data_IF_247157416575
#
_entry.id   IF_247157416575
#
_cell.length_a   1.000
_cell.length_b   1.000
_cell.length_c   1.000
_cell.angle_alpha   90.00
_cell.angle_beta   90.00
_cell.angle_gamma   90.00
#
_symmetry.space_group_name_H-M   'P 1'
#
loop_
_entity.id
_entity.type
_entity.pdbx_description
1 polymer ?
#
# COMPACT_ATOMS: atom_id res chain seq x y z
N UNK A 1 59.89 29.62 27.21
CA UNK A 1 60.07 28.29 28.20
C UNK A 1 59.03 28.15 29.08
N UNK A 2 58.20 27.44 29.41
CA UNK A 2 57.15 26.61 30.16
C UNK A 2 57.17 25.70 30.02
N UNK A 3 57.47 24.81 30.78
CA UNK A 3 57.34 22.81 30.58
C UNK A 3 56.10 22.66 30.53
N UNK A 4 55.64 21.69 29.55
CA UNK A 4 54.54 20.57 29.86
C UNK A 4 54.36 18.95 30.93
N UNK A 5 54.17 19.63 31.97
CA UNK A 5 53.89 18.54 33.33
C UNK A 5 53.19 17.65 32.75
N UNK A 6 53.39 15.92 32.66
CA UNK A 6 53.32 14.85 32.00
C UNK A 6 52.16 13.89 32.95
N UNK A 7 51.41 14.70 34.13
CA UNK A 7 50.79 14.15 35.39
C UNK A 7 49.03 14.49 34.54
N UNK A 8 48.46 15.28 34.02
CA UNK A 8 47.09 14.92 34.00
C UNK A 8 46.44 14.43 32.48
N UNK A 9 47.24 13.26 32.15
CA UNK A 9 47.22 12.77 31.35
C UNK A 9 46.91 11.24 31.01
N UNK A 10 46.88 10.97 32.79
CA UNK A 10 46.59 9.43 33.14
C UNK A 10 45.20 9.58 33.40
N UNK A 11 44.69 10.71 34.02
CA UNK A 11 43.47 11.03 34.76
C UNK A 11 42.48 10.96 33.76
N UNK A 12 42.89 11.73 32.30
CA UNK A 12 41.61 12.00 31.48
C UNK A 12 41.43 10.13 30.88
N UNK A 13 42.17 9.72 30.56
CA UNK A 13 42.13 8.29 29.86
C UNK A 13 41.77 6.93 31.06
N UNK A 14 41.47 7.20 32.05
CA UNK A 14 40.73 6.29 33.06
C UNK A 14 39.47 6.60 32.79
N UNK A 15 38.50 7.77 32.26
CA UNK A 15 37.31 7.74 32.78
C UNK A 15 36.59 7.32 31.63
N UNK A 16 37.42 7.30 30.47
CA UNK A 16 36.63 7.09 29.28
C UNK A 16 36.54 5.32 28.92
N UNK A 17 36.72 4.76 30.03
CA UNK A 17 36.57 3.53 29.89
C UNK A 17 35.59 2.43 30.90
N UNK A 18 35.13 3.68 31.11
CA UNK A 18 34.08 2.93 32.24
C UNK A 18 32.74 3.21 31.60
N UNK A 19 32.76 3.67 30.67
CA UNK A 19 31.14 4.01 30.40
C UNK A 19 30.68 3.19 29.03
N UNK A 20 31.66 2.52 28.14
CA UNK A 20 31.33 1.78 27.62
C UNK A 20 31.29 -0.45 27.37
N UNK A 21 31.01 -0.35 28.99
CA UNK A 21 30.81 -1.73 29.24
C UNK A 21 29.42 -1.65 30.32
N UNK A 22 28.51 -0.67 29.98
CA UNK A 22 26.75 -0.76 30.95
C UNK A 22 26.04 -0.16 29.56
N UNK A 23 25.82 -0.94 28.78
CA UNK A 23 24.70 -1.25 28.31
C UNK A 23 24.60 -2.11 26.74
N UNK A 24 25.58 -2.75 26.41
CA UNK A 24 25.75 -4.00 25.36
C UNK A 24 25.26 -5.01 26.33
N UNK A 25 24.55 -5.19 26.80
CA UNK A 25 23.56 -6.87 27.49
C UNK A 25 22.36 -6.03 28.67
N UNK A 26 21.53 -5.84 27.62
CA UNK A 26 19.78 -6.05 27.86
C UNK A 26 19.27 -5.48 26.84
N UNK A 27 19.48 -5.49 25.03
CA UNK A 27 18.50 -5.97 24.41
C UNK A 27 19.00 -7.51 24.14
N UNK A 28 18.39 -8.12 24.98
CA UNK A 28 17.95 -9.45 24.53
C UNK A 28 17.04 -9.51 23.92
N UNK A 29 17.32 -9.60 22.61
CA UNK A 29 15.98 -9.70 21.03
C UNK A 29 15.17 -10.71 22.15
N UNK A 30 14.26 -10.30 23.11
CA UNK A 30 13.25 -11.39 23.53
C UNK A 30 12.78 -11.27 22.22
N UNK A 31 12.83 -12.83 21.25
CA UNK A 31 12.68 -13.39 20.28
C UNK A 31 10.61 -13.04 20.39
N UNK A 32 10.72 -11.34 19.45
CA UNK A 32 9.38 -11.19 19.05
C UNK A 32 8.93 -12.74 18.54
N UNK A 33 7.61 -13.17 19.54
CA UNK A 33 7.13 -14.13 18.83
C UNK A 33 7.21 -14.28 17.48
N UNK A 34 7.85 -14.68 16.53
CA UNK A 34 7.82 -15.36 15.36
C UNK A 34 6.00 -16.17 14.98
N UNK A 35 5.31 -15.21 14.91
CA UNK A 35 3.82 -15.83 14.82
C UNK A 35 4.04 -16.10 13.29
N UNK A 36 4.81 -17.88 12.87
CA UNK A 36 4.93 -18.47 12.18
C UNK A 36 3.21 -18.99 12.25
N UNK A 37 2.60 -18.23 11.37
CA UNK A 37 1.45 -18.66 10.85
C UNK A 37 1.57 -19.29 10.15
N UNK A 38 1.15 -20.42 10.40
CA UNK A 38 1.14 -21.94 10.11
C UNK A 38 0.83 -21.74 8.82
N UNK A 39 1.59 -22.76 7.65
CA UNK A 39 1.61 -22.95 6.19
C UNK A 39 -0.04 -23.40 6.10
N UNK A 40 -0.91 -22.43 5.29
CA UNK A 40 -2.37 -23.08 5.14
C UNK A 40 -2.29 -23.61 3.60
N UNK A 41 -2.91 -24.85 3.44
CA UNK A 41 -3.02 -25.54 1.93
C UNK A 41 -4.34 -25.59 1.49
N UNK A 42 -4.86 -26.03 0.17
CA UNK A 42 -4.25 -25.94 -1.33
C UNK A 42 -6.12 -25.27 -1.96
N UNK A 43 -5.76 -24.86 -2.82
CA UNK A 43 -6.71 -24.90 -4.26
C UNK A 43 -6.33 -25.79 -4.98
N UNK A 44 -7.32 -26.58 -5.73
CA UNK A 44 -7.00 -28.11 -6.35
C UNK A 44 -6.50 -28.78 -5.93
N UNK A 45 -6.46 -28.98 -4.80
CA UNK A 45 -6.37 -30.37 -3.86
C UNK A 45 -7.46 -30.31 -2.67
N UNK A 46 -7.86 -29.20 -2.43
CA UNK A 46 -9.15 -28.76 -1.44
C UNK A 46 -8.63 -28.79 0.13
N UNK A 47 -8.00 -28.03 0.60
CA UNK A 47 -8.56 -27.56 1.91
C UNK A 47 -8.64 -26.38 2.27
N UNK A 48 -8.96 -24.92 1.36
CA UNK A 48 -9.21 -23.48 1.76
C UNK A 48 -10.41 -23.11 2.57
N UNK A 49 -10.85 -24.08 4.02
CA UNK A 49 -11.32 -24.73 4.22
C UNK A 49 -13.43 -24.31 3.93
N UNK A 50 -13.50 -25.08 3.69
CA UNK A 50 -14.68 -25.05 2.28
C UNK A 50 -15.76 -24.26 2.06
N UNK A 51 -16.17 -23.31 1.92
CA UNK A 51 -17.51 -23.34 1.07
C UNK A 51 -16.82 -22.78 -0.82
N UNK A 52 -17.03 -23.64 -1.66
CA UNK A 52 -16.99 -23.28 -3.05
C UNK A 52 -18.33 -23.72 -3.54
N UNK A 53 -19.39 -22.88 -3.72
CA UNK A 53 -20.79 -23.28 -3.77
C UNK A 53 -20.70 -23.17 -5.20
N UNK A 54 -22.22 -22.49 -5.76
CA UNK A 54 -22.35 -22.47 -7.37
C UNK A 54 -21.84 -21.63 -7.88
N UNK A 55 -20.81 -21.99 -9.08
CA UNK A 55 -20.20 -21.44 -10.07
C UNK A 55 -20.96 -20.58 -10.65
N UNK A 56 -21.26 -19.54 -10.72
CA UNK A 56 -22.20 -18.30 -11.36
C UNK A 56 -21.32 -17.77 -12.45
N UNK A 57 -22.04 -18.43 -13.58
CA UNK A 57 -21.35 -17.98 -14.80
C UNK A 57 -21.86 -16.67 -15.33
N UNK A 58 -22.89 -16.41 -14.97
CA UNK A 58 -23.54 -14.95 -15.56
C UNK A 58 -22.32 -13.98 -14.68
N UNK A 59 -21.99 -14.22 -13.62
CA UNK A 59 -21.48 -13.07 -12.64
C UNK A 59 -19.79 -13.21 -13.12
N UNK A 60 -19.42 -14.18 -13.49
CA UNK A 60 -18.37 -14.55 -14.19
C UNK A 60 -17.67 -13.78 -15.44
N UNK A 61 -16.54 -13.58 -15.25
CA UNK A 61 -15.49 -13.20 -16.55
C UNK A 61 -14.51 -14.20 -17.08
N UNK A 62 -14.29 -14.81 -18.19
CA UNK A 62 -13.61 -16.08 -18.07
C UNK A 62 -13.59 -16.15 -19.82
N UNK A 63 -12.35 -16.76 -20.06
CA UNK A 63 -11.93 -17.19 -21.72
C UNK A 63 -13.34 -17.58 -22.32
N UNK A 64 -13.65 -17.70 -23.55
CA UNK A 64 -13.07 -16.25 -24.63
C UNK A 64 -13.93 -15.07 -24.02
N UNK A 65 -14.35 -15.20 -23.21
CA UNK A 65 -15.41 -13.74 -22.49
C UNK A 65 -16.55 -13.30 -23.64
N UNK A 66 -16.76 -13.98 -24.38
CA UNK A 66 -18.01 -13.80 -25.52
C UNK A 66 -19.13 -14.17 -24.88
N UNK A 67 -20.22 -13.02 -24.98
CA UNK A 67 -21.27 -13.11 -24.44
C UNK A 67 -21.13 -12.83 -22.96
N UNK A 68 -20.22 -12.51 -22.22
CA UNK A 68 -20.08 -11.87 -20.94
C UNK A 68 -21.06 -10.30 -20.90
N UNK A 69 -21.69 -10.61 -19.74
CA UNK A 69 -22.37 -9.54 -19.33
C UNK A 69 -21.83 -7.97 -18.80
N UNK A 70 -20.28 -8.18 -18.47
CA UNK A 70 -19.92 -7.53 -17.69
C UNK A 70 -19.32 -6.29 -19.20
N UNK A 71 -19.42 -4.85 -18.91
CA UNK A 71 -18.88 -3.58 -19.57
C UNK A 71 -17.76 -3.28 -19.14
N UNK A 72 -17.44 -2.51 -20.22
CA UNK A 72 -15.80 -2.40 -20.30
C UNK A 72 -15.86 -0.91 -19.91
N UNK A 73 -15.15 0.16 -19.74
CA UNK A 73 -14.83 1.41 -19.43
C UNK A 73 -13.70 1.65 -19.67
N UNK A 74 -13.62 3.19 -20.12
CA UNK A 74 -11.89 3.83 -20.17
C UNK A 74 -11.06 3.06 -21.26
N UNK A 75 -9.42 2.99 -20.52
CA UNK A 75 -8.98 1.89 -21.66
C UNK A 75 -9.00 0.51 -21.68
N UNK A 76 -9.89 -0.06 -20.87
CA UNK A 76 -10.27 -1.46 -20.74
C UNK A 76 -10.28 -1.77 -22.50
N UNK A 77 -9.97 -2.86 -22.59
CA UNK A 77 -9.87 -3.56 -23.88
C UNK A 77 -9.84 -5.19 -23.53
N UNK A 78 -10.42 -6.32 -24.63
CA UNK A 78 -10.41 -7.23 -24.42
C UNK A 78 -10.48 -8.11 -25.52
N UNK A 79 -9.19 -9.04 -25.29
CA UNK A 79 -8.17 -9.97 -26.10
C UNK A 79 -9.15 -11.55 -25.78
N UNK A 80 -8.82 -12.47 -26.62
CA UNK A 80 -9.12 -13.89 -26.64
C UNK A 80 -8.15 -14.32 -25.47
N UNK A 81 -7.52 -13.71 -24.76
CA UNK A 81 -6.46 -14.59 -23.55
C UNK A 81 -6.28 -13.65 -22.47
N UNK A 82 -6.77 -12.45 -22.61
CA UNK A 82 -6.70 -11.30 -21.21
C UNK A 82 -7.87 -10.42 -21.20
N UNK A 83 -8.54 -9.53 -20.42
CA UNK A 83 -9.35 -8.24 -20.30
C UNK A 83 -7.81 -7.42 -19.63
N UNK A 84 -7.56 -6.44 -20.96
CA UNK A 84 -6.36 -5.46 -20.45
C UNK A 84 -7.29 -3.77 -19.61
N UNK A 85 -7.12 -3.51 -18.58
CA UNK A 85 -7.72 -2.30 -17.73
C UNK A 85 -6.42 -1.08 -18.13
N UNK A 86 -5.02 -1.39 -17.97
CA UNK A 86 -4.27 -0.11 -18.37
C UNK A 86 -3.51 -0.63 -19.18
N UNK A 87 -2.68 -0.36 -20.48
CA UNK A 87 -1.71 -0.24 -21.21
C UNK A 87 -0.08 0.31 -19.66
N UNK A 88 0.61 -0.40 -20.80
CA UNK A 88 2.07 0.88 -20.25
C UNK A 88 2.46 1.93 -20.84
N UNK A 89 1.20 2.83 -20.02
CA UNK A 89 1.21 4.21 -20.36
C UNK A 89 0.62 4.94 -19.27
N UNK A 90 1.28 6.08 -19.10
CA UNK A 90 1.18 7.54 -17.84
C UNK A 90 -0.32 7.51 -18.20
N UNK A 91 -1.29 7.68 -16.85
CA UNK A 91 -2.07 8.72 -16.95
C UNK A 91 -3.64 7.44 -18.23
N UNK A 92 -3.65 6.02 -17.27
CA UNK A 92 -4.48 5.52 -17.84
C UNK A 92 -5.50 4.97 -16.86
N UNK A 93 -6.45 5.15 -17.23
CA UNK A 93 -7.81 4.61 -16.75
C UNK A 93 -8.24 3.42 -17.14
N UNK A 94 -9.09 2.11 -16.66
CA UNK A 94 -9.70 1.51 -17.31
C UNK A 94 -10.32 0.29 -16.00
N UNK A 95 -11.69 0.03 -16.53
CA UNK A 95 -12.41 -0.78 -15.46
C UNK A 95 -13.57 -1.91 -16.30
N UNK A 96 -13.82 -2.81 -15.53
CA UNK A 96 -14.86 -3.59 -16.22
C UNK A 96 -15.68 -3.68 -15.46
N UNK A 97 -17.19 -4.08 -15.19
CA UNK A 97 -18.31 -4.22 -14.47
C UNK A 97 -19.00 -4.81 -14.66
N UNK A 98 -19.76 -6.07 -13.77
CA UNK A 98 -20.99 -6.48 -14.02
C UNK A 98 -22.08 -5.91 -13.89
N UNK A 99 -23.10 -5.62 -14.93
CA UNK A 99 -24.26 -5.04 -15.31
C UNK A 99 -25.29 -5.78 -14.18
N UNK A 100 -25.36 -7.27 -13.78
CA UNK A 100 -25.98 -7.82 -13.18
C UNK A 100 -25.53 -7.39 -11.52
N UNK A 101 -27.22 -7.08 -11.14
CA UNK A 101 -27.10 -6.94 -9.29
C UNK A 101 -26.77 -8.36 -8.56
N UNK A 102 -26.34 -8.53 -8.17
CA UNK A 102 -25.57 -9.59 -7.65
C UNK A 102 -26.51 -9.76 -5.75
N UNK A 103 -27.55 -11.19 -6.04
CA UNK A 103 -28.25 -10.76 -4.54
C UNK A 103 -27.86 -12.15 -3.79
N UNK A 104 -26.84 -12.68 -3.48
CA UNK A 104 -26.46 -13.66 -2.36
C UNK A 104 -25.51 -13.03 -1.06
N UNK A 105 -26.04 -13.46 -0.22
CA UNK A 105 -25.31 -12.97 1.12
C UNK A 105 -23.80 -13.02 0.73
N UNK A 106 -23.99 -14.51 1.25
CA UNK A 106 -22.22 -15.14 1.03
C UNK A 106 -21.46 -15.62 -0.42
N UNK A 107 -20.38 -14.99 -0.93
CA UNK A 107 -19.59 -15.34 -2.29
C UNK A 107 -18.44 -15.50 -1.88
N UNK A 108 -17.93 -15.98 -2.95
CA UNK A 108 -16.36 -15.91 -3.13
C UNK A 108 -16.30 -15.54 -4.79
N UNK A 109 -15.02 -14.44 -5.26
CA UNK A 109 -14.55 -14.48 -5.95
C UNK A 109 -12.96 -14.62 -6.34
N UNK A 110 -12.60 -15.47 -7.04
CA UNK A 110 -11.68 -15.80 -7.67
C UNK A 110 -11.03 -15.14 -8.53
N UNK A 111 -9.97 -13.77 -8.31
CA UNK A 111 -9.07 -12.85 -9.08
C UNK A 111 -7.48 -13.58 -9.70
N UNK A 112 -8.04 -13.89 -11.21
CA UNK A 112 -7.02 -14.50 -11.88
C UNK A 112 -6.01 -13.03 -12.15
N UNK A 113 -4.93 -12.72 -12.39
CA UNK A 113 -4.57 -11.23 -12.79
C UNK A 113 -3.18 -11.49 -13.29
N UNK A 114 -2.17 -10.14 -13.64
CA UNK A 114 -1.14 -9.88 -14.18
C UNK A 114 -1.38 -8.33 -14.35
N UNK A 115 0.24 -8.20 -13.18
CA UNK A 115 0.32 -6.97 -12.81
C UNK A 115 1.92 -7.05 -13.37
N UNK A 116 2.15 -6.04 -13.86
CA UNK A 116 3.84 -6.19 -14.60
C UNK A 116 3.86 -4.81 -15.66
N UNK A 117 5.09 -4.65 -14.95
CA UNK A 117 5.56 -3.54 -16.46
C UNK A 117 7.21 -3.49 -16.84
N UNK A 118 7.07 -3.30 -18.16
CA UNK A 118 8.85 -2.98 -18.80
C UNK A 118 9.77 -2.18 -17.75
N UNK A 119 9.24 -1.15 -17.56
CA UNK A 119 10.08 -0.04 -16.57
C UNK A 119 9.88 -0.49 -15.37
N UNK A 120 10.40 -1.14 -13.99
CA UNK A 120 9.93 -1.60 -12.69
C UNK A 120 10.86 -0.11 -11.80
N UNK A 121 11.23 0.97 -12.79
CA UNK A 121 11.36 2.31 -11.97
C UNK A 121 10.45 3.10 -11.47
N UNK A 122 9.59 2.99 -12.04
CA UNK A 122 8.11 4.07 -11.95
C UNK A 122 6.78 2.96 -12.09
N UNK A 123 6.78 2.46 -10.99
CA UNK A 123 5.68 1.01 -10.75
C UNK A 123 4.54 2.40 -10.32
N UNK A 124 3.25 2.27 -10.57
CA UNK A 124 1.92 2.78 -10.65
C UNK A 124 0.77 2.84 -11.27
N UNK A 125 -0.52 3.33 -10.46
CA UNK A 125 -0.78 3.06 -9.44
C UNK A 125 -1.06 1.89 -8.72
N UNK A 126 -1.90 1.36 -9.45
CA UNK A 126 -2.43 -0.35 -9.45
C UNK A 126 -3.70 -0.69 -9.64
N UNK A 127 -4.75 -1.53 -8.89
CA UNK A 127 -5.79 -1.67 -9.41
C UNK A 127 -6.42 -2.19 -8.33
N UNK A 128 -7.90 -2.40 -8.48
CA UNK A 128 -8.54 -2.01 -7.03
C UNK A 128 -10.19 -3.48 -7.72
N UNK A 129 -10.38 -4.23 -6.77
CA UNK A 129 -11.68 -5.00 -6.97
C UNK A 129 -12.74 -4.08 -5.86
N UNK A 130 -14.62 -4.51 -6.67
CA UNK A 130 -15.17 -3.59 -5.98
C UNK A 130 -16.50 -4.62 -5.74
N UNK A 131 -17.14 -4.42 -4.81
CA UNK A 131 -18.50 -4.78 -4.40
C UNK A 131 -19.49 -3.14 -4.27
N UNK A 132 -20.55 -3.01 -5.26
CA UNK A 132 -20.67 -1.52 -4.96
C UNK A 132 -21.78 -1.07 -5.77
N UNK A 133 -22.55 0.01 -4.99
CA UNK A 133 -23.86 0.09 -5.56
C UNK A 133 -24.33 0.94 -7.13
N UNK A 134 -23.03 1.71 -7.55
CA UNK A 134 -23.28 2.04 -8.95
C UNK A 134 -21.90 1.87 -9.55
N UNK A 135 -21.80 1.66 -10.95
CA UNK A 135 -20.64 1.15 -11.86
C UNK A 135 -21.08 2.03 -13.15
N UNK A 136 -21.46 3.05 -13.06
CA UNK A 136 -21.14 3.79 -14.28
C UNK A 136 -20.19 5.27 -14.51
N UNK A 137 -19.38 5.20 -13.43
CA UNK A 137 -18.71 6.48 -13.29
C UNK A 137 -17.48 5.99 -12.80
N UNK A 138 -16.81 6.39 -13.53
CA UNK A 138 -14.74 6.55 -13.05
C UNK A 138 -14.60 7.80 -12.08
N UNK A 139 -12.93 7.48 -11.89
CA UNK A 139 -12.77 8.45 -10.67
C UNK A 139 -11.08 8.14 -10.32
N UNK A 140 -10.83 8.33 -9.35
CA UNK A 140 -9.12 8.57 -9.14
C UNK A 140 -8.68 7.40 -7.82
N UNK A 141 -10.03 6.55 -7.62
CA UNK A 141 -9.62 5.46 -6.82
C UNK A 141 -9.11 4.11 -7.80
N UNK A 142 -8.34 4.26 -8.27
CA UNK A 142 -7.84 3.56 -9.08
C UNK A 142 -8.43 3.13 -10.69
N UNK A 143 -9.03 4.24 -10.96
CA UNK A 143 -9.98 4.36 -11.70
C UNK A 143 -11.73 4.21 -11.51
N UNK A 144 -11.70 4.06 -10.24
CA UNK A 144 -13.05 4.40 -10.30
C UNK A 144 -13.64 5.56 -9.18
N UNK A 145 -14.69 5.67 -8.81
CA UNK A 145 -14.79 7.18 -7.93
C UNK A 145 -14.64 6.53 -6.60
N UNK A 146 -13.75 7.81 -6.22
CA UNK A 146 -13.53 8.17 -4.51
C UNK A 146 -14.28 8.37 -3.60
N UNK A 147 -15.76 8.37 -3.80
CA UNK A 147 -16.88 8.37 -2.95
C UNK A 147 -18.01 7.28 -3.32
N UNK A 148 -17.93 6.28 -2.90
CA UNK A 148 -17.98 4.80 -3.21
C UNK A 148 -19.19 4.44 -1.84
N UNK A 149 -20.25 3.66 -2.61
CA UNK A 149 -21.00 2.72 -1.38
C UNK A 149 -20.82 1.13 -1.90
N UNK A 150 -20.13 0.68 -0.65
CA UNK A 150 -20.02 -0.80 -0.90
C UNK A 150 -18.42 -1.29 -0.61
N UNK A 151 -18.32 -2.50 -1.07
CA UNK A 151 -16.74 -2.24 -0.65
C UNK A 151 -15.61 -2.13 -1.66
N UNK A 152 -14.71 -1.65 -1.44
CA UNK A 152 -13.00 -1.55 -1.96
C UNK A 152 -12.42 -2.41 -1.93
N UNK A 153 -11.26 -3.38 -2.35
CA UNK A 153 -10.25 -4.51 -2.26
C UNK A 153 -9.36 -3.51 -3.09
N UNK A 154 -8.16 -2.72 -2.43
CA UNK A 154 -7.31 -2.52 -3.34
C UNK A 154 -6.29 -3.11 -3.29
N UNK A 155 -5.03 -3.04 -4.48
CA UNK A 155 -3.46 -3.22 -4.82
C UNK A 155 -2.85 -2.71 -5.41
N UNK A 156 -2.54 -1.61 -4.25
CA UNK A 156 -1.30 -0.31 -4.05
C UNK A 156 -0.11 -0.90 -4.74
N UNK A 157 0.32 -0.23 -5.72
CA UNK A 157 1.65 -0.97 -6.60
C UNK A 157 2.72 0.25 -6.30
N UNK A 158 2.59 1.43 -5.58
CA UNK A 158 3.37 2.17 -5.92
C UNK A 158 3.49 2.96 -4.46
N UNK A 159 4.81 3.27 -4.10
CA UNK A 159 5.00 3.07 -3.27
C UNK A 159 5.68 4.97 -2.90
N UNK A 160 4.77 5.67 -2.04
CA UNK A 160 4.73 6.91 -1.39
C UNK A 160 5.87 7.44 -0.43
N UNK A 161 7.09 7.57 -0.94
CA UNK A 161 8.25 8.10 0.22
C UNK A 161 7.71 8.82 1.99
N UNK A 162 6.77 9.45 2.17
CA UNK A 162 6.28 10.03 2.85
C UNK A 162 5.12 9.42 3.91
N UNK A 163 4.02 8.93 3.42
CA UNK A 163 3.04 8.13 3.44
C UNK A 163 3.16 6.66 4.15
N UNK A 164 3.73 6.08 3.27
CA UNK A 164 3.83 4.46 3.56
C UNK A 164 5.65 4.25 4.03
N UNK A 165 5.93 4.69 5.03
CA UNK A 165 7.06 4.32 5.83
C UNK A 165 6.71 3.10 6.39
N UNK A 166 5.58 2.77 6.85
CA UNK A 166 4.91 1.24 7.86
C UNK A 166 4.89 0.45 6.73
N UNK A 167 4.68 -0.34 5.34
CA UNK A 167 4.72 -1.09 4.85
C UNK A 167 5.12 -1.03 3.15
N UNK A 168 5.46 -2.08 2.60
CA UNK A 168 5.70 -2.96 1.58
C UNK A 168 4.79 -2.95 0.36
N UNK A 169 5.21 -2.70 -0.68
CA UNK A 169 4.28 -2.76 -2.06
C UNK A 169 4.74 -3.62 -2.84
N UNK A 170 3.98 -4.59 -3.65
CA UNK A 170 2.20 -4.11 -3.77
C UNK A 170 1.41 -4.63 -2.22
N UNK A 171 0.83 -3.63 -1.96
CA UNK A 171 0.14 -3.95 -0.92
C UNK A 171 -1.25 -3.50 -0.85
N UNK A 172 -2.12 -5.06 -0.24
CA UNK A 172 -3.44 -4.88 -0.53
C UNK A 172 -3.69 -4.20 0.93
N UNK A 173 -4.84 -3.72 0.78
CA UNK A 173 -5.73 -3.24 1.67
C UNK A 173 -7.57 -3.32 1.60
N UNK A 174 -8.56 -2.79 2.58
CA UNK A 174 -9.58 -3.27 1.93
C UNK A 174 -10.46 -2.25 2.80
N UNK A 175 -11.38 -1.24 2.14
CA UNK A 175 -12.23 -0.54 2.87
C UNK A 175 -13.67 -0.81 2.46
N UNK A 176 -14.33 -0.67 3.68
CA UNK A 176 -16.01 0.04 3.13
C UNK A 176 -16.28 1.01 3.55
N UNK A 177 -17.28 1.69 2.41
CA UNK A 177 -18.09 2.95 2.55
C UNK A 177 -18.72 3.66 2.31
N UNK A 178 -19.88 3.97 2.89
CA UNK A 178 -21.65 4.14 2.93
C UNK A 178 -21.73 5.34 2.10
N UNK A 179 -20.49 6.16 1.07
CA UNK A 179 -20.62 7.15 0.37
C UNK A 179 -20.61 8.31 0.78
N UNK A 180 -20.09 8.38 2.12
CA UNK A 180 -19.67 9.49 3.26
C UNK A 180 -18.58 9.30 3.14
N UNK A 181 -17.44 8.70 3.21
CA UNK A 181 -15.90 9.20 3.26
C UNK A 181 -15.15 9.26 1.52
N UNK A 182 -14.41 10.38 1.71
CA UNK A 182 -13.60 10.31 0.33
C UNK A 182 -12.75 9.40 0.57
N UNK A 183 -12.33 8.53 -0.30
CA UNK A 183 -10.95 7.52 -0.22
C UNK A 183 -9.96 8.53 -1.09
N UNK A 184 -8.66 8.30 -0.31
CA UNK A 184 -7.66 9.46 -0.91
C UNK A 184 -6.45 8.42 -0.61
N UNK A 185 -6.08 7.51 -1.96
CA UNK A 185 -5.11 6.89 -2.38
C UNK A 185 -3.62 7.13 -1.99
N UNK A 186 -3.06 8.23 -2.33
CA UNK A 186 -2.01 9.18 -2.15
C UNK A 186 -1.68 9.15 -0.18
N UNK A 187 -2.51 9.33 0.34
CA UNK A 187 -2.06 9.89 1.78
C UNK A 187 -3.07 9.10 3.31
N UNK A 188 -4.33 8.62 2.70
CA UNK A 188 -5.17 7.81 3.84
C UNK A 188 -5.51 6.92 3.41
N UNK A 189 -5.82 6.27 2.66
CA UNK A 189 -5.79 5.10 1.99
C UNK A 189 -5.97 3.97 2.66
N UNK A 190 -5.12 3.83 3.69
CA UNK A 190 -4.41 2.83 4.75
C UNK A 190 -5.11 3.61 6.00
N UNK A 191 -5.82 4.63 6.13
CA UNK A 191 -6.19 4.81 7.31
C UNK A 191 -7.77 4.24 7.44
N UNK A 192 -8.59 4.38 6.38
CA UNK A 192 -9.72 3.80 6.35
C UNK A 192 -9.87 2.17 5.93
N UNK A 193 -8.81 1.55 6.12
CA UNK A 193 -8.25 0.19 6.29
C UNK A 193 -9.22 -0.67 6.89
N UNK A 194 -9.91 -1.66 6.80
CA UNK A 194 -10.32 -2.83 7.76
C UNK A 194 -9.37 -2.97 8.51
N UNK A 195 -9.39 -3.54 9.43
CA UNK A 195 -8.86 -4.20 10.68
C UNK A 195 -7.41 -3.33 11.24
N UNK A 196 -7.68 -2.38 10.92
CA UNK A 196 -6.32 -1.20 11.36
C UNK A 196 -5.00 -1.52 10.34
N UNK A 197 -4.44 -0.96 11.53
CA UNK A 197 -2.88 -0.51 10.80
C UNK A 197 -2.16 -2.19 10.16
N UNK A 198 -2.76 -3.00 11.27
CA UNK A 198 -2.07 -4.32 10.88
C UNK A 198 -3.21 -5.18 9.68
N UNK A 199 -4.54 -4.72 9.22
CA UNK A 199 -5.07 -5.16 8.54
C UNK A 199 -5.20 -5.71 7.20
N UNK A 200 -4.15 -5.36 6.84
CA UNK A 200 -3.55 -5.34 5.33
C UNK A 200 -2.41 -5.92 5.19
N UNK A 201 -2.17 -6.55 3.88
CA UNK A 201 -0.75 -6.75 3.34
C UNK A 201 0.23 -7.13 2.49
N UNK A 202 1.59 -7.02 2.71
CA UNK A 202 2.45 -7.00 1.69
C UNK A 202 1.72 -8.27 0.87
N UNK A 203 1.86 -8.32 -0.68
CA UNK A 203 1.44 -9.40 -1.31
C UNK A 203 2.93 -9.28 -2.69
N UNK A 204 3.85 -10.34 -3.00
CA UNK A 204 4.58 -10.16 -4.31
C UNK A 204 3.82 -10.55 -5.89
N UNK A 205 2.79 -9.13 -5.64
CA UNK A 205 1.77 -9.51 -6.85
C UNK A 205 2.49 -8.98 -8.47
N UNK A 206 3.86 -8.56 -8.30
CA UNK A 206 4.42 -8.09 -9.64
C UNK A 206 5.01 -9.63 -10.15
N UNK A 207 4.17 -9.97 -11.62
CA UNK A 207 4.72 -11.29 -12.19
C UNK A 207 5.87 -10.55 -13.55
N UNK A 208 5.87 -12.00 -14.28
CA UNK A 208 6.24 -11.57 -15.88
C UNK A 208 5.11 -11.92 -16.36
N UNK A 209 4.89 -11.22 -17.50
CA UNK A 209 4.02 -11.49 -18.69
C UNK A 209 3.30 -12.91 -18.87
N UNK A 210 3.94 -13.78 -17.79
CA UNK A 210 3.62 -15.11 -18.10
C UNK A 210 2.93 -15.89 -17.29
N UNK A 211 3.21 -15.49 -16.14
CA UNK A 211 2.40 -16.27 -14.41
C UNK A 211 1.67 -15.10 -14.30
N UNK A 212 -0.01 -15.89 -13.90
CA UNK A 212 0.12 -15.11 -13.10
C UNK A 212 -0.37 -15.42 -11.74
N UNK A 213 -1.22 -13.96 -10.81
CA UNK A 213 -1.01 -14.23 -9.24
C UNK A 213 -2.54 -14.59 -9.69
N UNK A 214 -3.22 -15.05 -8.16
CA UNK A 214 -4.49 -15.33 -8.23
C UNK A 214 -5.04 -14.49 -6.53
N UNK A 215 -6.31 -13.99 -6.51
CA UNK A 215 -6.47 -13.67 -5.12
C UNK A 215 -8.03 -14.03 -4.96
N UNK A 216 -8.53 -14.63 -3.89
CA UNK A 216 -9.66 -15.12 -3.65
C UNK A 216 -10.38 -14.24 -2.46
N UNK A 217 -11.41 -13.86 -2.95
CA UNK A 217 -12.13 -12.88 -2.00
C UNK A 217 -13.19 -13.29 -1.59
N UNK A 218 -13.51 -13.48 0.04
CA UNK A 218 -14.54 -14.53 0.75
C UNK A 218 -15.47 -13.38 1.33
N UNK A 219 -16.50 -13.22 0.85
CA UNK A 219 -17.28 -12.90 2.06
C UNK A 219 -18.54 -13.58 2.28
N UNK A 220 -18.33 -14.37 3.72
CA UNK A 220 -19.47 -14.88 4.44
C UNK A 220 -19.49 -14.69 6.28
N UNK A 221 -20.48 -14.87 6.77
CA UNK A 221 -20.91 -15.20 7.96
C UNK A 221 -20.13 -13.54 8.16
N UNK A 222 -20.53 -12.56 7.68
CA UNK A 222 -19.77 -10.89 8.69
C UNK A 222 -18.65 -10.96 8.40
N UNK A 223 -17.75 -11.79 7.27
CA UNK A 223 -16.14 -12.22 7.91
C UNK A 223 -15.23 -11.70 6.51
N UNK A 224 -14.94 -10.51 5.83
CA UNK A 224 -14.34 -10.27 4.81
C UNK A 224 -12.70 -11.37 5.09
N UNK A 225 -12.30 -12.48 4.22
CA UNK A 225 -10.95 -12.94 4.02
C UNK A 225 -10.60 -13.01 2.71
N UNK A 226 -9.19 -12.73 2.61
CA UNK A 226 -8.46 -12.39 1.32
C UNK A 226 -7.31 -13.11 1.52
N UNK A 227 -7.47 -13.98 0.28
CA UNK A 227 -5.93 -14.85 0.13
C UNK A 227 -5.32 -14.96 -0.93
N UNK A 228 -3.98 -15.01 -1.32
CA UNK A 228 -2.94 -14.95 -1.96
C UNK A 228 -2.40 -15.64 -2.80
N UNK A 229 -2.15 -16.05 -3.97
CA UNK A 229 -0.97 -17.02 -4.56
C UNK A 229 -0.43 -15.94 -5.40
N UNK A 230 0.87 -15.89 -5.36
CA UNK A 230 2.07 -15.09 -5.18
C UNK A 230 2.17 -15.79 -7.55
N UNK A 231 2.89 -15.15 -8.20
CA UNK A 231 2.81 -15.64 -9.77
C UNK A 231 4.16 -16.92 -9.78
N UNK A 232 3.25 -17.68 -10.30
CA UNK A 232 3.99 -19.14 -10.22
C UNK A 232 3.62 -20.09 -9.37
N UNK A 233 3.25 -19.78 -8.19
CA UNK A 233 2.45 -20.35 -6.65
C UNK A 233 1.78 -21.17 -6.90
N UNK A 234 1.05 -22.45 -6.39
CA UNK A 234 -0.07 -22.89 -6.30
C UNK A 234 -0.51 -22.99 -4.64
N UNK A 235 0.52 -22.10 -4.05
CA UNK A 235 0.49 -21.93 -2.22
C UNK A 235 -0.68 -20.64 -2.36
N UNK A 236 -1.65 -20.91 -1.21
CA UNK A 236 -2.16 -19.72 -1.19
C UNK A 236 -2.10 -19.39 0.39
N UNK A 237 -1.92 -18.06 0.62
CA UNK A 237 -1.57 -17.22 1.69
C UNK A 237 -2.75 -16.35 2.09
N UNK A 238 -3.27 -16.49 3.36
CA UNK A 238 -3.95 -15.67 4.27
C UNK A 238 -3.50 -13.85 4.43
N UNK A 239 -3.65 -13.11 3.46
CA UNK A 239 -3.52 -12.13 3.59
C UNK A 239 -4.06 -10.95 4.44
N UNK A 240 -5.13 -11.11 4.50
CA UNK A 240 -6.01 -9.96 5.36
C UNK A 240 -7.46 -11.42 6.17
N UNK A 241 -7.88 -10.81 7.01
CA UNK A 241 -9.01 -11.40 7.42
C UNK A 241 -9.98 -9.86 8.36
N UNK A 242 -11.09 -9.73 8.43
CA UNK A 242 -11.37 -8.85 8.95
C UNK A 242 -12.95 -9.01 9.30
N UNK A 243 -13.35 -9.19 10.43
CA UNK A 243 -14.61 -9.52 11.16
C UNK A 243 -15.87 -8.46 11.20
N UNK A 244 -17.15 -8.69 10.96
CA UNK A 244 -17.83 -7.70 11.75
C UNK A 244 -18.26 -6.56 10.17
N UNK A 245 -18.50 -6.97 8.92
CA UNK A 245 -17.87 -6.35 7.69
C UNK A 245 -19.95 -6.60 7.24
N UNK A 246 -20.23 -5.39 7.12
CA UNK A 246 -21.51 -5.28 6.55
C UNK A 246 -21.84 -5.33 5.02
N UNK A 247 -21.78 -5.43 4.35
CA UNK A 247 -22.46 -5.52 2.71
C UNK A 247 -23.92 -5.74 2.31
N UNK A 248 -24.38 -4.67 1.73
CA UNK A 248 -25.83 -5.24 1.59
C UNK A 248 -25.48 -5.76 0.17
N UNK A 249 -26.92 -6.13 0.13
CA UNK A 249 -27.20 -7.66 -1.68
C UNK A 249 -27.80 -6.45 -2.56
N UNK A 250 -27.75 -6.79 -3.69
CA UNK A 250 -28.14 -6.41 -4.76
C UNK A 250 -26.86 -5.17 -5.25
N UNK A 251 -25.40 -5.51 -5.41
CA UNK A 251 -24.47 -4.70 -5.51
C UNK A 251 -24.15 -5.46 -6.67
N UNK A 252 -23.01 -4.83 -7.43
CA UNK A 252 -22.04 -5.30 -8.48
C UNK A 252 -20.57 -5.02 -8.39
N UNK A 253 -20.26 -6.23 -9.04
CA UNK A 253 -18.53 -6.55 -9.02
C UNK A 253 -18.28 -5.80 -10.30
N UNK A 254 -17.03 -5.22 -9.64
CA UNK A 254 -16.00 -4.54 -10.70
C UNK A 254 -14.92 -4.70 -10.39
N UNK A 255 -14.00 -4.27 -11.49
CA UNK A 255 -12.27 -4.36 -11.46
C UNK A 255 -12.06 -3.08 -11.88
N UNK A 256 -11.18 -2.65 -11.32
CA UNK A 256 -10.53 -0.81 -12.27
C UNK A 256 -9.32 -0.90 -11.59
N UNK A 257 -8.60 -0.16 -12.95
CA UNK A 257 -6.87 -0.04 -12.59
C UNK A 257 -6.60 1.16 -13.23
N UNK A 258 -5.65 2.28 -12.40
CA UNK A 258 -4.97 3.24 -13.27
C UNK A 258 -3.44 3.41 -13.10
N UNK A 259 -2.97 4.64 -14.02
CA UNK A 259 -1.83 4.53 -13.56
C UNK A 259 -1.37 5.86 -13.54
N UNK A 260 -0.41 6.59 -12.89
CA UNK A 260 -0.59 7.83 -12.48
C UNK A 260 0.23 8.55 -13.33
N UNK A 261 0.63 9.78 -13.46
CA UNK A 261 0.86 10.91 -13.79
C UNK A 261 2.41 10.57 -14.64
N UNK A 262 2.90 10.44 -14.08
CA UNK A 262 4.56 9.61 -14.25
C UNK A 262 4.79 8.12 -14.21
N UNK A 263 4.26 7.17 -13.80
CA UNK A 263 3.95 6.00 -13.78
C UNK A 263 3.42 5.02 -14.69
N UNK A 264 3.84 4.15 -14.55
CA UNK A 264 2.57 3.06 -15.84
C UNK A 264 3.41 1.77 -15.52
N UNK A 265 1.92 1.10 -15.75
CA UNK A 265 1.72 -0.79 -16.06
C UNK A 265 0.90 -1.35 -16.57
N UNK A 266 0.99 -2.77 -16.68
CA UNK A 266 0.45 -3.31 -17.43
C UNK A 266 -0.68 -4.19 -16.27
N UNK A 267 -1.78 -3.83 -16.35
CA UNK A 267 -3.16 -4.56 -15.21
C UNK A 267 -4.00 -5.38 -16.14
N UNK A 268 -3.91 -6.58 -15.38
CA UNK A 268 -4.58 -7.93 -16.88
C UNK A 268 -5.47 -8.79 -16.49
N UNK A 269 -6.46 -8.87 -16.54
CA UNK A 269 -7.60 -9.96 -15.55
C UNK A 269 -7.66 -11.14 -16.80
N UNK A 270 -7.10 -11.86 -15.84
CA UNK A 270 -7.43 -13.60 -16.80
C UNK A 270 -8.62 -14.24 -16.51
N UNK A 271 -8.84 -14.53 -15.51
CA UNK A 271 -10.54 -14.55 -14.82
C UNK A 271 -10.83 -13.93 -13.54
N UNK A 272 -12.41 -13.76 -13.79
CA UNK A 272 -13.01 -13.52 -12.68
C UNK A 272 -14.18 -14.85 -12.37
N UNK A 273 -13.90 -15.65 -11.33
CA UNK A 273 -14.97 -16.61 -11.21
C UNK A 273 -15.68 -16.40 -10.08
N UNK A 274 -16.79 -15.93 -10.08
CA UNK A 274 -17.65 -15.87 -8.74
C UNK A 274 -18.57 -17.11 -8.61
N UNK A 275 -18.54 -17.36 -6.93
CA UNK A 275 -19.41 -18.69 -6.59
C UNK A 275 -20.41 -17.96 -5.65
N UNK A 276 -21.56 -18.19 -5.20
CA UNK A 276 -22.38 -18.35 -4.22
C UNK A 276 -22.44 -19.39 -3.24
N UNK A 277 -22.13 -18.85 -1.91
CA UNK A 277 -21.84 -19.86 -1.04
C UNK A 277 -23.14 -20.40 -0.53
N UNK A 278 -24.37 -19.83 -0.30
CA UNK A 278 -25.86 -20.36 -0.10
C UNK A 278 -26.65 -20.47 -1.14
N UNK A 279 -27.44 -20.93 -0.92
CA UNK A 279 -28.67 -20.85 -1.58
C UNK A 279 -29.62 -19.77 -1.11
N UNK A 280 -30.16 -18.95 -2.08
CA UNK A 280 -31.35 -18.12 -2.06
C UNK A 280 -32.25 -17.96 -0.88
N UNK A 281 -32.02 -17.77 0.21
CA UNK A 281 -33.13 -17.78 1.27
C UNK A 281 -34.52 -16.87 1.07
N UNK A 282 -35.62 -17.44 1.25
CA UNK A 282 -36.84 -16.89 1.03
C UNK A 282 -36.72 -15.16 0.79
N UNK A 283 -37.69 -14.58 0.22
CA UNK A 283 -37.74 -12.87 0.71
C UNK A 283 -38.13 -12.39 1.89
N UNK A 284 -38.30 -13.11 2.64
CA UNK A 284 -38.87 -12.85 4.20
C UNK A 284 -37.40 -11.83 4.87
N UNK A 285 -36.56 -12.43 4.36
CA UNK A 285 -35.29 -12.05 5.23
C UNK A 285 -34.41 -10.84 4.58
N UNK A 286 -35.12 -9.98 3.93
CA UNK A 286 -35.08 -8.97 2.61
C UNK A 286 -35.38 -7.52 3.30
N UNK A 287 -35.57 -7.52 3.98
CA UNK A 287 -36.40 -5.62 4.54
C UNK A 287 -35.46 -5.40 5.67
N UNK A 288 -34.65 -5.95 6.24
CA UNK A 288 -33.44 -5.53 7.57
C UNK A 288 -32.58 -5.02 7.29
N UNK A 289 -31.95 -5.26 5.65
CA UNK A 289 -30.35 -5.11 4.95
C UNK A 289 -30.24 -3.36 3.99
N UNK A 290 -32.11 -3.37 4.38
CA UNK A 290 -31.89 -1.65 2.92
C UNK A 290 -31.07 -0.59 3.36
N UNK A 291 -30.72 -0.92 4.81
CA UNK A 291 -29.67 0.59 4.80
C UNK A 291 -28.72 0.22 6.38
N UNK A 292 -27.44 -0.26 5.84
CA UNK A 292 -26.46 -0.10 6.92
C UNK A 292 -24.90 -0.44 6.13
N UNK A 293 -24.47 0.72 6.35
CA UNK A 293 -23.02 0.53 5.75
C UNK A 293 -22.44 1.42 7.22
N UNK A 294 -22.14 0.75 8.54
CA UNK A 294 -21.02 1.32 9.69
C UNK A 294 -20.15 0.20 9.73
N UNK A 295 -19.09 0.77 9.25
CA UNK A 295 -17.95 -0.06 9.59
C UNK A 295 -17.45 0.42 11.17
N UNK A 296 -18.41 -0.13 12.00
CA UNK A 296 -17.68 -0.56 13.49
C UNK A 296 -16.39 -0.25 14.04
N UNK A 297 -15.91 -0.99 12.85
CA UNK A 297 -14.21 -1.55 13.18
C UNK A 297 -13.48 -0.33 11.68
N UNK A 298 -14.14 1.17 11.37
CA UNK A 298 -13.27 2.09 10.96
C UNK A 298 -12.06 2.53 11.31
N UNK A 299 -10.73 2.28 11.12
CA UNK A 299 -9.60 2.67 12.25
C UNK A 299 -10.02 4.47 12.49
N UNK A 300 -9.69 4.71 13.70
CA UNK A 300 -10.42 6.25 14.01
C UNK A 300 -9.18 6.50 13.08
N UNK A 301 -9.84 7.46 12.90
CA UNK A 301 -8.91 8.79 12.04
C UNK A 301 -7.80 9.18 12.36
N UNK A 302 -6.45 8.37 11.64
CA UNK A 302 -5.33 8.56 12.72
C UNK A 302 -4.75 10.02 12.65
N UNK A 303 -4.43 10.50 13.46
CA UNK A 303 -4.50 12.09 13.68
C UNK A 303 -2.48 11.63 13.26
N UNK A 304 -2.16 13.01 11.96
CA UNK A 304 -0.73 12.90 11.10
C UNK A 304 0.33 13.45 12.54
N UNK A 305 0.09 12.14 13.61
CA UNK A 305 0.97 12.26 14.44
C UNK A 305 3.17 12.37 13.87
N UNK A 306 3.22 11.56 12.55
CA UNK A 306 4.01 10.92 12.03
C UNK A 306 4.61 11.78 11.14
N UNK A 307 4.16 12.35 11.06
CA UNK A 307 4.44 13.34 9.26
C UNK A 307 5.92 14.75 9.39
N UNK A 308 5.91 14.89 10.79
CA UNK A 308 6.89 15.89 11.01
C UNK A 308 8.15 14.75 12.00
N UNK A 309 8.22 13.77 11.96
CA UNK A 309 9.44 13.37 12.46
C UNK A 309 10.30 12.57 11.27
N UNK A 310 10.72 13.91 10.51
CA UNK A 310 12.20 13.93 10.23
C UNK A 310 13.00 14.35 11.20
N UNK A 311 13.85 13.03 11.99
CA UNK A 311 14.67 13.55 12.85
C UNK A 311 15.48 14.21 12.49
N UNK A 312 15.45 15.80 13.45
CA UNK A 312 15.64 16.70 13.48
C UNK A 312 17.46 16.68 13.32
N UNK A 313 18.01 16.45 12.08
CA UNK A 313 19.61 16.19 12.37
C UNK A 313 20.34 17.58 12.88
N UNK A 314 20.11 17.27 13.96
CA UNK A 314 21.16 18.59 14.78
C UNK A 314 22.60 18.81 14.72
N UNK A 315 23.08 17.81 14.30
CA UNK A 315 24.77 17.87 13.70
C UNK A 315 24.58 18.33 11.98
N UNK A 316 23.89 18.06 11.67
CA UNK A 316 24.03 17.92 9.90
C UNK A 316 23.58 20.05 10.35
N UNK A 317 22.40 20.07 10.60
CA UNK A 317 21.98 21.69 10.57
C UNK A 317 22.60 22.39 11.13
N UNK A 318 23.32 22.51 12.52
CA UNK A 318 24.94 22.81 13.17
C UNK A 318 25.75 23.26 12.17
N UNK A 319 26.38 22.47 11.21
CA UNK A 319 27.09 22.71 10.77
C UNK A 319 27.09 23.29 9.36
N UNK A 320 25.31 23.34 9.13
CA UNK A 320 25.60 24.32 7.50
C UNK A 320 25.76 25.69 8.35
N UNK A 321 24.91 26.01 9.68
CA UNK A 321 25.25 27.08 10.25
C UNK A 321 26.57 27.56 10.73
N UNK A 322 27.29 27.02 11.35
CA UNK A 322 28.80 27.49 11.41
C UNK A 322 30.03 27.28 10.63
N UNK A 323 29.70 26.50 9.47
CA UNK A 323 30.58 26.60 8.56
C UNK A 323 30.68 27.75 7.83
N UNK A 324 29.80 28.44 7.12
CA UNK A 324 29.59 30.14 6.70
C UNK A 324 30.55 30.83 7.58
N UNK A 325 29.48 30.95 9.15
CA UNK A 325 30.57 31.97 9.99
C UNK A 325 32.06 31.83 10.03
N UNK A 326 32.39 30.62 10.10
CA UNK A 326 33.74 29.89 9.90
C UNK A 326 34.57 30.32 8.67
N UNK A 327 34.17 30.50 7.97
CA UNK A 327 34.44 30.97 6.08
C UNK A 327 34.90 32.45 6.31
N UNK A 328 33.47 32.83 7.11
CA UNK A 328 33.84 34.46 6.95
C UNK A 328 34.35 35.28 7.82
N UNK A 329 34.77 34.26 9.00
CA UNK A 329 35.70 35.04 10.48
C UNK A 329 37.53 34.41 9.69
N UNK A 330 37.94 33.61 8.47
CA UNK A 330 38.83 33.25 7.92
C UNK A 330 39.40 34.43 7.15
N UNK A 331 37.91 34.50 6.38
CA UNK A 331 38.06 35.58 5.23
C UNK A 331 38.60 37.22 6.13
N UNK A 332 37.64 37.49 7.22
CA UNK A 332 38.31 38.73 7.58
C UNK A 332 39.67 39.12 8.31
N UNK A 333 39.86 37.85 8.89
CA UNK A 333 41.07 37.58 9.35
C UNK A 333 42.15 37.44 8.68
N UNK A 334 41.77 37.03 7.07
CA UNK A 334 43.07 37.45 6.26
C UNK A 334 43.15 38.83 5.36
N UNK A 335 42.37 39.38 4.96
CA UNK A 335 42.05 40.57 5.00
C UNK A 335 42.70 41.63 5.98
N UNK A 336 42.65 41.32 7.52
CA UNK A 336 43.06 41.92 8.21
C UNK A 336 44.62 41.87 8.34
N UNK A 337 45.08 40.90 8.51
CA UNK A 337 46.31 40.48 8.17
C UNK A 337 47.13 41.24 6.65
N UNK A 338 46.42 41.19 5.68
CA UNK A 338 46.97 41.52 4.29
C UNK A 338 47.04 43.50 4.51
N UNK A 339 45.80 44.14 5.65
CA UNK A 339 46.11 45.40 5.42
C UNK A 339 47.18 45.89 6.82
N UNK A 340 47.28 45.01 7.84
CA UNK A 340 48.38 45.27 9.04
C UNK A 340 49.88 45.02 8.09
N UNK A 341 49.92 44.26 7.32
CA UNK A 341 51.55 44.67 6.52
C UNK A 341 51.37 45.06 5.38
N UNK A 342 50.01 45.71 5.09
CA UNK A 342 50.39 46.62 3.67
C UNK A 342 50.40 48.39 4.50
N UNK A 343 50.05 48.53 5.87
CA UNK A 343 50.25 49.38 6.67
C UNK A 343 51.65 49.70 7.47
N UNK A 344 52.40 48.70 8.06
CA UNK A 344 53.49 47.90 8.39
C UNK A 344 54.80 48.64 6.90
N UNK A 345 54.30 48.25 5.92
CA UNK A 345 55.43 48.69 4.41
C UNK A 345 55.05 49.73 3.85
N UNK A 346 54.51 50.45 4.64
CA UNK A 346 54.24 52.07 4.69
C UNK A 346 54.72 52.85 5.40
N UNK A 347 54.71 52.15 7.13
CA UNK A 347 55.65 53.14 7.90
C UNK A 347 57.38 52.70 7.74
N UNK A 348 57.66 51.81 6.94
CA UNK A 348 58.98 51.68 6.90
C UNK A 348 59.27 52.12 5.89
N UNK A 349 57.89 52.72 4.86
CA UNK A 349 59.17 54.00 3.76
C UNK A 349 59.29 55.16 4.10
N UNK A 350 58.59 55.83 5.41
CA UNK A 350 58.58 57.15 6.10
C UNK A 350 59.53 57.06 7.01
N UNK A 351 60.46 56.56 7.16
CA UNK A 351 61.58 56.61 8.42
C UNK A 351 63.30 56.53 7.01
#
# INVERSE_FOLDING_TARGET
>A
MFYWNSRNALLFKRLLFVVILADVKAFRQQPSADFEKDVITEIDGSSLLATRGDLLKEHSLVKPYEGSAWLMAGFALISNQFVRLTPDHPDRMGAVADVMPFNYRSWEVELTLKIYSPDLHKPGDGMAFWYVNEIDRQGRAFGFPDLFRGLGLFIDTKKHDFTDANHKHPFISATVNNGSMQYVHDALGTHLQLGGENGGCYASLYGDQYDPSKILIRYAERTLSVFVAEPGESNWKLCMESEGVILPRGYHFAVSASTGMKTSEIHEIISIRVFALESVSSEQDFEDERNVIFADQMAPERVYAGVFKKEFDFFGTILIFLLPIVVIALILTFIFVRVADSVSVRSKRLF
#
